data_IF_476011201430
#
_entry.id   IF_476011201430
#
_cell.length_a   1.000
_cell.length_b   1.000
_cell.length_c   1.000
_cell.angle_alpha   90.00
_cell.angle_beta   90.00
_cell.angle_gamma   90.00
#
_symmetry.space_group_name_H-M   'P 1'
#
loop_
_entity.id
_entity.type
_entity.pdbx_description
1 polymer ?
#
# COMPACT_ATOMS: atom_id res chain seq x y z
N UNK A 1 45.30 -32.04 45.49
CA UNK A 1 44.30 -30.75 45.60
C UNK A 1 44.56 -29.10 44.78
N UNK A 2 45.91 -28.83 44.82
CA UNK A 2 46.14 -27.73 44.25
C UNK A 2 45.75 -27.85 42.27
N UNK A 3 46.27 -29.22 41.71
CA UNK A 3 46.19 -29.56 40.25
C UNK A 3 44.15 -29.56 40.27
N UNK A 4 43.72 -29.25 41.09
CA UNK A 4 42.42 -29.57 40.50
C UNK A 4 41.57 -28.47 41.05
N UNK A 5 41.99 -27.07 41.61
CA UNK A 5 42.21 -25.63 41.54
C UNK A 5 42.20 -25.45 40.43
N UNK A 6 43.20 -25.43 39.93
CA UNK A 6 43.87 -25.01 38.74
C UNK A 6 43.07 -25.15 37.60
N UNK A 7 43.35 -26.65 37.18
CA UNK A 7 41.70 -26.97 36.38
C UNK A 7 40.31 -26.26 36.76
N UNK A 8 39.77 -26.18 37.89
CA UNK A 8 38.98 -25.84 37.85
C UNK A 8 38.49 -24.02 37.48
N UNK A 9 39.54 -23.26 37.70
CA UNK A 9 39.68 -21.98 37.28
C UNK A 9 40.26 -21.91 35.72
N UNK A 10 41.22 -22.82 35.06
CA UNK A 10 41.05 -22.64 33.51
C UNK A 10 39.81 -23.04 33.19
N UNK A 11 38.62 -23.76 33.25
CA UNK A 11 37.35 -24.07 32.64
C UNK A 11 36.28 -23.03 33.21
N UNK A 12 36.71 -22.00 34.42
CA UNK A 12 35.87 -20.70 34.77
C UNK A 12 35.90 -19.71 33.69
N UNK A 13 37.46 -19.41 33.39
CA UNK A 13 38.15 -18.71 32.59
C UNK A 13 37.34 -18.87 31.13
N UNK A 14 37.58 -20.25 30.30
CA UNK A 14 36.94 -20.93 29.57
C UNK A 14 35.85 -20.40 29.12
N UNK A 15 34.71 -20.78 30.54
CA UNK A 15 33.34 -20.41 30.01
C UNK A 15 32.95 -18.86 30.52
N UNK A 16 34.00 -18.50 31.05
CA UNK A 16 33.46 -16.87 30.91
C UNK A 16 33.95 -16.33 29.26
N UNK A 17 34.98 -17.12 29.00
CA UNK A 17 35.44 -16.30 27.37
C UNK A 17 33.88 -16.35 26.56
N UNK A 18 33.46 -17.88 26.57
CA UNK A 18 32.49 -18.25 25.78
C UNK A 18 31.39 -17.45 25.81
N UNK A 19 30.96 -17.46 27.06
CA UNK A 19 30.12 -16.45 27.38
C UNK A 19 29.56 -14.99 27.04
N UNK A 20 30.77 -14.03 27.28
CA UNK A 20 31.37 -13.53 26.83
C UNK A 20 31.24 -13.29 24.86
N UNK A 21 31.72 -13.79 24.35
CA UNK A 21 31.18 -14.01 22.95
C UNK A 21 30.13 -14.40 22.36
N UNK A 22 28.61 -15.52 23.42
CA UNK A 22 27.90 -15.51 23.11
C UNK A 22 26.44 -14.57 23.16
N UNK A 23 27.14 -13.50 24.24
CA UNK A 23 26.56 -12.55 24.44
C UNK A 23 26.57 -11.35 23.59
N UNK A 24 27.56 -11.42 23.02
CA UNK A 24 28.10 -10.42 22.02
C UNK A 24 27.42 -11.14 20.67
N UNK A 25 27.72 -12.06 20.24
CA UNK A 25 27.07 -11.90 19.26
C UNK A 25 25.34 -12.16 19.42
N UNK A 26 24.92 -12.23 20.43
CA UNK A 26 23.27 -12.15 20.87
C UNK A 26 23.04 -10.19 20.41
N UNK A 27 24.08 -9.59 20.84
CA UNK A 27 23.92 -8.44 20.64
C UNK A 27 23.98 -7.44 19.60
N UNK A 28 24.92 -8.52 18.46
CA UNK A 28 24.84 -8.26 17.48
C UNK A 28 23.65 -8.52 16.90
N UNK A 29 23.26 -9.72 16.42
CA UNK A 29 21.90 -10.32 15.88
C UNK A 29 20.31 -9.18 16.19
N UNK A 30 20.40 -8.67 17.75
CA UNK A 30 19.37 -7.55 18.49
C UNK A 30 19.66 -6.26 17.45
N UNK A 31 20.92 -6.22 17.15
CA UNK A 31 21.05 -4.53 16.89
C UNK A 31 20.33 -4.70 15.33
N UNK A 32 20.94 -6.15 14.49
CA UNK A 32 20.75 -6.29 12.90
C UNK A 32 18.97 -6.49 12.83
N UNK A 33 18.06 -7.30 14.05
CA UNK A 33 16.82 -7.10 14.06
C UNK A 33 15.76 -5.51 13.89
N UNK A 34 16.47 -4.66 15.07
CA UNK A 34 16.53 -3.46 15.17
C UNK A 34 16.61 -2.87 13.66
N UNK A 35 17.34 -2.69 13.00
CA UNK A 35 17.40 -2.21 11.81
C UNK A 35 16.84 -2.75 10.68
N UNK A 36 16.25 -4.02 10.98
CA UNK A 36 15.11 -4.54 9.93
C UNK A 36 14.15 -3.98 10.37
N UNK A 37 13.67 -3.84 11.55
CA UNK A 37 12.25 -3.10 11.94
C UNK A 37 12.36 -2.04 11.58
N UNK A 38 13.50 -0.90 11.72
CA UNK A 38 13.26 0.19 11.32
C UNK A 38 13.12 0.42 9.34
N UNK A 39 13.53 -0.76 8.71
CA UNK A 39 13.43 -0.59 7.37
C UNK A 39 11.94 -0.98 7.23
N UNK A 40 11.39 -1.72 7.50
CA UNK A 40 10.01 -2.53 8.00
C UNK A 40 9.08 -1.23 8.39
N UNK A 41 9.19 -0.23 9.08
CA UNK A 41 8.39 0.99 9.12
C UNK A 41 8.60 1.87 8.67
N UNK A 42 9.74 1.81 7.94
CA UNK A 42 9.62 3.06 6.58
C UNK A 42 8.82 2.47 5.30
N UNK A 43 9.24 1.45 5.00
CA UNK A 43 8.41 0.99 4.46
C UNK A 43 7.07 0.99 4.55
N UNK A 44 6.22 0.64 5.38
CA UNK A 44 5.07 0.85 6.06
C UNK A 44 4.21 2.11 6.08
N UNK A 45 5.06 3.59 6.14
CA UNK A 45 4.78 4.64 5.79
C UNK A 45 4.74 5.02 4.89
N UNK A 46 5.53 4.36 3.66
CA UNK A 46 5.69 4.87 2.38
C UNK A 46 4.16 3.82 1.62
N UNK A 47 3.78 3.04 2.21
CA UNK A 47 2.50 1.88 1.86
C UNK A 47 1.39 2.38 2.35
N UNK A 48 1.43 3.02 3.47
CA UNK A 48 0.32 3.94 3.61
C UNK A 48 -0.33 5.26 2.95
N UNK A 49 0.95 5.95 2.69
CA UNK A 49 0.93 6.87 1.85
C UNK A 49 0.53 6.62 0.19
N UNK A 50 1.10 5.59 0.01
CA UNK A 50 0.50 4.99 -1.25
C UNK A 50 -0.98 5.02 -0.92
N UNK A 51 -1.30 4.00 -0.69
CA UNK A 51 -3.07 3.87 -0.29
C UNK A 51 -3.79 4.77 -0.18
N UNK A 52 -3.46 5.73 0.84
CA UNK A 52 -3.97 7.50 1.24
C UNK A 52 -4.31 8.12 -0.55
N UNK A 53 -3.12 8.01 -1.19
CA UNK A 53 -2.96 8.66 -2.49
C UNK A 53 -4.04 7.90 -3.81
N UNK A 54 -4.28 6.51 -3.62
CA UNK A 54 -4.51 5.75 -4.52
C UNK A 54 -6.17 5.80 -4.00
N UNK A 55 -6.70 5.62 -3.29
CA UNK A 55 -8.02 6.37 -2.16
C UNK A 55 -8.76 7.34 -2.94
N UNK A 56 -7.74 8.54 -2.73
CA UNK A 56 -8.04 9.72 -3.52
C UNK A 56 -8.61 9.91 -5.02
N UNK A 57 -7.84 9.16 -5.77
CA UNK A 57 -7.70 9.08 -7.24
C UNK A 57 -9.02 7.99 -7.55
N UNK A 58 -8.81 7.15 -6.60
CA UNK A 58 -10.34 5.93 -7.02
C UNK A 58 -11.29 7.43 -6.83
N UNK A 59 -11.83 7.86 -5.72
CA UNK A 59 -12.64 8.58 -5.46
C UNK A 59 -13.22 9.54 -6.70
N UNK A 60 -11.74 9.92 -6.80
CA UNK A 60 -11.89 10.97 -8.07
C UNK A 60 -12.34 10.42 -9.19
N UNK A 61 -11.91 9.25 -9.69
CA UNK A 61 -12.31 8.61 -10.62
C UNK A 61 -13.81 7.95 -10.39
N UNK A 62 -14.28 7.61 -9.44
CA UNK A 62 -16.03 7.66 -9.28
C UNK A 62 -16.56 8.83 -9.75
N UNK A 63 -16.37 9.50 -9.21
CA UNK A 63 -16.77 11.13 -9.37
C UNK A 63 -16.97 11.28 -10.84
N UNK A 64 -16.18 11.53 -11.72
CA UNK A 64 -15.83 11.52 -12.88
C UNK A 64 -16.76 10.94 -13.38
N UNK A 65 -16.73 9.70 -13.49
CA UNK A 65 -17.34 8.33 -14.00
C UNK A 65 -18.93 8.88 -13.96
N UNK A 66 -19.14 9.31 -12.62
CA UNK A 66 -20.37 9.80 -12.77
C UNK A 66 -21.09 10.94 -13.41
N UNK A 67 -20.07 11.60 -13.09
CA UNK A 67 -20.88 13.14 -14.06
C UNK A 67 -20.60 12.97 -15.23
N UNK A 68 -19.49 11.88 -16.39
CA UNK A 68 -19.92 11.59 -17.39
C UNK A 68 -21.14 10.91 -17.77
N UNK A 69 -21.79 10.01 -16.86
CA UNK A 69 -23.04 9.21 -17.00
C UNK A 69 -24.14 10.57 -17.20
N UNK A 70 -23.89 11.72 -16.15
CA UNK A 70 -25.07 12.50 -16.17
C UNK A 70 -24.98 13.51 -17.04
N UNK A 71 -23.84 13.40 -18.27
CA UNK A 71 -23.45 14.17 -18.88
C UNK A 71 -24.23 13.65 -20.43
N UNK A 72 -24.02 12.40 -20.44
CA UNK A 72 -24.58 11.30 -21.29
C UNK A 72 -26.22 11.75 -21.35
N UNK A 73 -26.86 11.27 -20.35
CA UNK A 73 -28.14 11.42 -20.53
C UNK A 73 -28.45 12.95 -20.31
N UNK A 74 -28.08 13.49 -19.62
CA UNK A 74 -28.54 15.41 -20.30
C UNK A 74 -28.05 15.49 -21.84
N UNK A 75 -27.67 15.09 -22.57
CA UNK A 75 -27.27 14.93 -24.01
C UNK A 75 -28.45 14.21 -24.72
N UNK A 76 -28.71 13.15 -24.24
CA UNK A 76 -29.44 11.96 -24.87
C UNK A 76 -31.21 13.08 -24.78
N UNK A 77 -31.56 13.32 -23.48
CA UNK A 77 -32.42 14.21 -23.36
C UNK A 77 -32.71 15.54 -24.15
N UNK A 78 -31.48 16.24 -24.54
CA UNK A 78 -31.64 17.27 -25.51
C UNK A 78 -31.89 17.05 -26.81
N UNK A 79 -31.48 15.80 -27.25
CA UNK A 79 -32.14 14.88 -28.78
C UNK A 79 -33.32 15.01 -28.40
N UNK A 80 -33.80 14.36 -27.58
CA UNK A 80 -35.34 14.07 -27.09
C UNK A 80 -35.95 14.86 -27.93
N UNK A 81 -35.82 16.09 -27.04
CA UNK A 81 -36.55 17.44 -27.28
C UNK A 81 -36.13 18.22 -28.64
N UNK A 82 -34.89 18.05 -29.19
CA UNK A 82 -34.82 18.04 -30.28
C UNK A 82 -35.73 17.72 -31.78
N UNK A 83 -35.77 16.90 -31.03
CA UNK A 83 -36.77 15.27 -31.76
C UNK A 83 -38.10 15.64 -31.81
N UNK A 84 -39.05 16.16 -30.28
CA UNK A 84 -40.33 16.54 -30.74
C UNK A 84 -40.28 18.03 -30.58
N UNK A 85 -39.47 18.48 -31.46
CA UNK A 85 -39.87 19.99 -31.66
C UNK A 85 -40.10 20.13 -33.07
N UNK A 86 -41.74 19.94 -33.14
CA UNK A 86 -42.63 20.36 -34.23
C UNK A 86 -41.22 21.62 -35.54
N UNK A 87 -41.11 22.33 -35.26
CA UNK A 87 -40.28 23.65 -36.04
C UNK A 87 -38.48 23.38 -36.15
N UNK A 88 -38.01 22.34 -35.64
CA UNK A 88 -36.78 22.13 -35.83
C UNK A 88 -36.69 20.92 -36.20
N UNK A 89 -35.88 21.23 -37.97
CA UNK A 89 -35.58 20.35 -38.53
C UNK A 89 -34.06 19.28 -38.66
N UNK A 90 -33.63 20.06 -37.65
CA UNK A 90 -32.14 19.86 -37.60
C UNK A 90 -31.69 19.72 -36.40
N UNK A 91 -31.46 18.27 -35.84
CA UNK A 91 -30.67 17.80 -34.04
C UNK A 91 -29.35 17.09 -34.42
N UNK A 92 -28.55 17.11 -35.31
CA UNK A 92 -27.06 17.27 -35.61
C UNK A 92 -25.96 17.64 -34.65
N UNK A 93 -26.47 18.73 -34.05
CA UNK A 93 -25.72 19.19 -32.32
C UNK A 93 -26.09 18.79 -31.65
N UNK A 94 -26.97 18.38 -30.99
CA UNK A 94 -27.11 16.80 -29.96
C UNK A 94 -26.76 15.60 -30.30
N UNK A 95 -27.03 15.14 -31.92
CA UNK A 95 -26.03 13.69 -31.72
C UNK A 95 -25.04 14.01 -31.87
N UNK A 96 -24.02 14.82 -32.25
CA UNK A 96 -22.73 15.17 -32.09
C UNK A 96 -22.37 15.25 -30.16
N UNK A 97 -23.23 16.00 -29.77
CA UNK A 97 -23.30 15.74 -27.89
C UNK A 97 -23.57 14.77 -27.61
N UNK A 98 -24.08 14.11 -28.03
CA UNK A 98 -23.92 12.25 -27.51
C UNK A 98 -23.01 11.85 -27.60
N UNK A 99 -22.07 11.56 -29.08
CA UNK A 99 -20.75 11.43 -29.24
C UNK A 99 -19.50 11.37 -28.70
N UNK A 100 -19.99 12.78 -28.27
CA UNK A 100 -18.65 13.39 -27.29
C UNK A 100 -18.44 12.69 -26.21
N UNK A 101 -20.12 12.85 -25.42
CA UNK A 101 -20.36 12.51 -24.56
C UNK A 101 -20.10 10.85 -23.69
N UNK A 102 -20.78 10.06 -25.02
CA UNK A 102 -20.53 8.80 -24.91
C UNK A 102 -18.51 8.21 -25.15
N UNK A 103 -17.74 9.12 -25.37
CA UNK A 103 -16.31 9.13 -25.44
C UNK A 103 -15.70 9.88 -24.02
N UNK A 104 -16.63 10.66 -23.75
CA UNK A 104 -15.82 11.05 -22.51
C UNK A 104 -16.43 9.88 -21.48
N UNK A 105 -17.59 9.00 -21.28
CA UNK A 105 -18.15 8.46 -20.33
C UNK A 105 -16.92 6.80 -20.56
N UNK A 106 -16.46 6.67 -22.05
CA UNK A 106 -15.69 5.50 -22.17
C UNK A 106 -14.08 5.89 -21.34
N UNK A 107 -13.51 6.82 -21.56
CA UNK A 107 -12.25 7.45 -21.02
C UNK A 107 -12.28 7.63 -19.33
N UNK A 108 -13.61 7.90 -18.90
CA UNK A 108 -13.56 8.17 -17.50
C UNK A 108 -13.88 6.77 -17.08
N UNK A 109 -14.98 5.66 -17.32
CA UNK A 109 -14.72 4.11 -17.00
C UNK A 109 -13.00 3.64 -17.39
N UNK A 110 -12.41 4.00 -18.57
CA UNK A 110 -11.26 3.48 -17.97
C UNK A 110 -10.06 3.91 -16.87
N UNK A 111 -10.13 5.28 -17.13
CA UNK A 111 -9.30 5.59 -16.02
C UNK A 111 -9.89 5.31 -14.17
N UNK A 112 -11.33 5.13 -14.27
CA UNK A 112 -11.71 4.45 -12.92
C UNK A 112 -11.57 2.96 -12.82
N UNK A 113 -10.91 2.15 -13.83
CA UNK A 113 -10.43 0.71 -13.61
C UNK A 113 -8.82 0.85 -13.51
N UNK A 114 -8.10 2.19 -14.11
CA UNK A 114 -6.57 1.81 -13.66
C UNK A 114 -6.68 2.27 -12.03
N UNK A 115 -7.87 3.10 -11.61
CA UNK A 115 -7.84 3.62 -10.41
C UNK A 115 -7.53 2.61 -9.61
N UNK A 116 -8.85 1.36 -9.76
CA UNK A 116 -9.41 0.79 -9.11
C UNK A 116 -7.85 -0.40 -9.10
N UNK A 117 -7.14 -0.42 -9.91
CA UNK A 117 -6.04 -1.65 -9.91
C UNK A 117 -5.27 -1.17 -8.85
N UNK A 118 -4.83 0.28 -9.21
CA UNK A 118 -3.98 0.82 -8.39
C UNK A 118 -4.32 1.26 -6.87
N UNK A 119 -5.91 0.92 -6.86
CA UNK A 119 -6.36 0.71 -5.23
C UNK A 119 -5.87 -0.27 -4.51
N UNK A 120 -6.24 -1.25 -5.40
CA UNK A 120 -6.23 -2.89 -5.10
C UNK A 120 -4.77 -3.28 -4.63
N UNK A 121 -3.51 -2.56 -5.50
CA UNK A 121 -2.32 -2.96 -5.45
C UNK A 121 -1.76 -2.20 -4.25
N UNK A 122 -2.05 -0.92 -4.05
CA UNK A 122 -1.73 -0.27 -2.59
C UNK A 122 -2.12 -1.17 -1.40
N UNK A 123 -3.07 -1.66 -1.68
CA UNK A 123 -4.14 -2.25 -0.24
C UNK A 123 -3.08 -3.25 0.00
N UNK A 124 -2.83 -4.16 -0.46
CA UNK A 124 -1.49 -5.59 -0.69
C UNK A 124 -0.52 -5.02 -0.53
N UNK A 125 0.15 -4.23 -1.10
CA UNK A 125 1.69 -3.28 -0.82
C UNK A 125 1.33 -3.23 1.07
N UNK A 126 0.67 -2.19 1.18
CA UNK A 126 0.10 -1.89 2.45
C UNK A 126 0.18 -2.70 3.99
N UNK A 127 -0.48 -4.25 3.23
CA UNK A 127 -0.99 -5.16 3.94
C UNK A 127 0.25 -6.01 4.52
N UNK A 128 0.93 -6.30 3.20
CA UNK A 128 2.42 -6.64 3.66
C UNK A 128 3.31 -5.57 4.32
N UNK A 129 3.27 -4.97 4.14
CA UNK A 129 4.04 -4.16 4.91
C UNK A 129 3.62 -4.36 6.56
N UNK A 130 2.25 -3.95 6.25
CA UNK A 130 2.72 -4.55 7.99
C UNK A 130 2.67 -6.12 8.64
N UNK A 131 2.38 -6.87 7.82
CA UNK A 131 2.68 -8.29 8.31
C UNK A 131 4.40 -8.39 8.34
N UNK A 132 5.29 -7.32 7.76
CA UNK A 132 6.77 -7.34 7.94
C UNK A 132 6.66 -6.52 9.20
N UNK A 133 6.16 -5.80 9.14
CA UNK A 133 6.64 -4.55 10.94
C UNK A 133 5.85 -5.95 11.77
N UNK A 134 4.98 -6.47 11.96
CA UNK A 134 4.40 -7.66 12.80
C UNK A 134 5.94 -8.56 13.37
N UNK A 135 5.97 -9.30 12.05
CA UNK A 135 7.25 -9.94 12.36
C UNK A 135 8.46 -9.15 12.37
N UNK A 136 9.44 -8.14 12.60
CA UNK A 136 9.94 -7.62 12.70
C UNK A 136 10.07 -7.21 14.42
N UNK A 137 8.84 -7.23 15.09
CA UNK A 137 8.58 -6.62 16.24
C UNK A 137 8.75 -7.99 17.18
N UNK A 138 7.86 -9.38 16.66
CA UNK A 138 8.31 -10.23 17.21
C UNK A 138 9.93 -11.29 17.59
N UNK A 139 10.52 -10.47 16.13
CA UNK A 139 12.07 -10.96 16.28
C UNK A 139 12.70 -10.47 17.77
N UNK A 140 12.35 -8.95 17.58
CA UNK A 140 13.19 -7.62 18.30
C UNK A 140 12.74 -8.27 19.70
N UNK A 141 11.27 -8.51 20.22
CA UNK A 141 11.21 -8.86 21.26
C UNK A 141 11.63 -10.36 21.93
N UNK A 142 11.68 -11.21 20.93
CA UNK A 142 12.12 -12.27 20.94
C UNK A 142 13.70 -12.73 21.37
N UNK A 143 14.70 -11.30 20.79
CA UNK A 143 15.98 -11.16 20.98
C UNK A 143 16.07 -10.60 22.19
N UNK A 144 15.11 -9.51 22.75
CA UNK A 144 15.49 -9.09 23.96
C UNK A 144 15.18 -9.54 25.25
N UNK A 145 14.23 -10.89 24.92
CA UNK A 145 14.30 -11.91 26.26
C UNK A 145 15.25 -12.85 26.31
N UNK A 146 16.81 -12.85 25.25
CA UNK A 146 17.33 -13.78 25.09
C UNK A 146 18.41 -13.00 25.27
N UNK A 147 18.91 -11.94 25.66
CA UNK A 147 20.08 -11.15 26.11
C UNK A 147 19.65 -10.62 27.55
#
# INVERSE_FOLDING_TARGET
>A
MYHQCREANDKAINMKELAEVSLNDANENYEQWIVKLNEAIAWYERAEQRLMRAEEEYQRAVYNFEKAQDNLSYAIRKLERCRNNENRENCNPEIRAIQRAEDDLNDARYRLQEAEIELNEAKEEFRLATIRVDLCKEGVTYLEQAV
#
